data_IF_502477215969
#
_entry.id   IF_502477215969
#
_cell.length_a   1.000
_cell.length_b   1.000
_cell.length_c   1.000
_cell.angle_alpha   90.00
_cell.angle_beta   90.00
_cell.angle_gamma   90.00
#
_symmetry.space_group_name_H-M   'P 1'
#
loop_
_entity.id
_entity.type
_entity.pdbx_description
1 polymer ?
#
# COMPACT_ATOMS: atom_id res chain seq x y z
N UNK A 1 13.19 -13.34 -19.64
CA UNK A 1 13.45 -12.93 -17.78
C UNK A 1 12.17 -13.99 -17.89
N UNK A 2 11.88 -15.41 -17.53
CA UNK A 2 10.49 -15.81 -17.44
C UNK A 2 9.77 -15.09 -15.90
N UNK A 3 8.72 -14.51 -15.95
CA UNK A 3 7.93 -14.46 -15.05
C UNK A 3 7.11 -16.07 -14.48
N UNK A 4 7.69 -16.47 -13.77
CA UNK A 4 6.64 -17.86 -12.97
C UNK A 4 5.69 -16.96 -12.09
N UNK A 5 4.37 -17.25 -12.73
CA UNK A 5 3.21 -16.77 -12.07
C UNK A 5 3.10 -18.07 -10.94
N UNK A 6 2.94 -17.59 -9.76
CA UNK A 6 2.70 -18.38 -8.13
C UNK A 6 1.11 -18.95 -8.25
N UNK A 7 0.66 -19.90 -7.44
CA UNK A 7 -0.34 -19.59 -6.96
C UNK A 7 -0.57 -19.55 -5.53
N UNK A 8 -2.13 -18.91 -4.93
CA UNK A 8 -1.82 -18.60 -3.61
C UNK A 8 -1.40 -19.54 -2.79
N UNK A 9 -1.92 -21.08 -2.61
CA UNK A 9 -1.91 -22.51 -2.52
C UNK A 9 -0.10 -22.78 -1.83
N UNK A 10 0.87 -22.58 -2.71
CA UNK A 10 2.16 -22.30 -3.10
C UNK A 10 2.81 -20.84 -2.19
N UNK A 11 2.14 -20.25 -1.96
CA UNK A 11 2.53 -18.68 -1.32
C UNK A 11 2.68 -19.40 0.31
N UNK A 12 2.06 -19.87 0.54
CA UNK A 12 2.15 -20.32 2.17
C UNK A 12 3.64 -21.33 2.20
N UNK A 13 3.60 -22.22 1.40
CA UNK A 13 4.87 -22.95 1.11
C UNK A 13 6.16 -21.61 1.19
N UNK A 14 6.46 -20.77 0.25
CA UNK A 14 7.41 -20.16 0.40
C UNK A 14 7.52 -18.93 1.69
N UNK A 15 6.66 -18.57 2.25
CA UNK A 15 6.75 -17.88 3.38
C UNK A 15 7.31 -18.34 4.41
N UNK A 16 7.19 -19.82 4.59
CA UNK A 16 8.02 -20.55 5.50
C UNK A 16 9.46 -20.61 5.38
N UNK A 17 10.33 -20.02 4.01
CA UNK A 17 12.03 -20.36 3.82
C UNK A 17 12.61 -18.75 4.13
N UNK A 18 12.03 -17.27 3.34
CA UNK A 18 13.01 -16.58 3.46
C UNK A 18 12.73 -15.54 4.98
N UNK A 19 13.36 -15.92 5.97
CA UNK A 19 13.43 -14.74 6.89
C UNK A 19 14.25 -13.91 6.47
N UNK A 20 15.08 -13.27 5.07
CA UNK A 20 15.90 -12.60 4.72
C UNK A 20 15.49 -11.82 3.53
N UNK A 21 13.77 -12.20 2.91
CA UNK A 21 13.19 -11.37 2.52
C UNK A 21 13.46 -9.89 2.79
N UNK A 22 13.50 -8.84 1.73
CA UNK A 22 13.75 -7.30 1.87
C UNK A 22 12.70 -6.82 1.12
N UNK A 23 11.95 -7.80 0.12
CA UNK A 23 11.20 -6.64 -0.91
C UNK A 23 10.02 -7.98 -1.37
N UNK A 24 8.70 -7.64 -0.72
CA UNK A 24 7.69 -8.44 -1.02
C UNK A 24 6.35 -7.60 -1.71
N UNK A 25 6.21 -7.87 -3.24
CA UNK A 25 5.69 -7.45 -4.00
C UNK A 25 4.13 -8.46 -3.97
N UNK A 26 2.74 -7.86 -4.17
CA UNK A 26 1.79 -8.71 -4.05
C UNK A 26 0.99 -8.02 -5.46
N UNK A 27 0.20 -8.47 -6.32
CA UNK A 27 -0.68 -7.75 -7.02
C UNK A 27 -1.70 -8.77 -7.40
N UNK A 28 -2.72 -8.33 -7.00
CA UNK A 28 -3.94 -9.38 -7.31
C UNK A 28 -5.09 -8.90 -8.63
N UNK A 29 -4.97 -9.94 -9.50
CA UNK A 29 -5.54 -9.79 -10.45
C UNK A 29 -7.14 -10.37 -10.49
N UNK A 30 -7.96 -9.53 -9.69
CA UNK A 30 -9.33 -10.19 -10.23
C UNK A 30 -10.29 -11.29 -9.63
N UNK A 31 -9.58 -11.89 -8.12
CA UNK A 31 -11.14 -12.84 -7.53
C UNK A 31 -11.92 -11.93 -6.74
N UNK A 32 -13.01 -12.21 -6.95
CA UNK A 32 -14.34 -12.17 -5.72
C UNK A 32 -13.77 -12.65 -4.67
N UNK A 33 -12.92 -12.16 -4.10
CA UNK A 33 -12.50 -12.86 -2.85
C UNK A 33 -11.50 -11.51 -2.21
N UNK A 34 -11.42 -11.13 -1.02
CA UNK A 34 -10.35 -10.72 -0.20
C UNK A 34 -9.12 -11.21 -0.01
N UNK A 35 -8.42 -11.25 -0.59
CA UNK A 35 -6.97 -11.95 -0.16
C UNK A 35 -6.56 -11.12 1.12
N UNK A 36 -6.43 -11.76 1.63
CA UNK A 36 -6.35 -11.43 3.29
C UNK A 36 -4.97 -11.91 3.03
N UNK A 37 -3.89 -10.66 3.56
CA UNK A 37 -2.38 -11.13 4.41
C UNK A 37 -2.33 -11.86 5.56
N UNK A 38 -2.44 -13.08 5.95
CA UNK A 38 -2.32 -13.66 6.87
C UNK A 38 -1.51 -12.85 8.47
N UNK A 39 -1.62 -12.22 9.13
CA UNK A 39 -0.73 -11.82 10.47
C UNK A 39 0.34 -12.29 10.33
N UNK A 40 -0.24 -14.21 10.67
CA UNK A 40 0.78 -15.23 11.11
C UNK A 40 2.03 -15.28 9.96
N UNK A 41 1.86 -14.42 8.46
CA UNK A 41 2.74 -14.74 7.42
C UNK A 41 3.89 -13.58 7.84
N UNK A 42 3.03 -12.18 8.11
CA UNK A 42 3.74 -10.59 8.00
C UNK A 42 4.87 -11.32 9.34
N UNK A 43 4.48 -11.60 10.11
CA UNK A 43 5.43 -12.27 11.46
C UNK A 43 6.96 -12.55 10.90
N UNK A 44 6.71 -13.09 9.60
CA UNK A 44 8.35 -14.05 9.66
C UNK A 44 9.23 -13.20 8.87
N UNK A 45 8.81 -11.84 8.38
CA UNK A 45 9.48 -10.97 7.50
C UNK A 45 10.47 -9.89 8.76
N UNK A 46 11.26 -10.14 9.30
CA UNK A 46 11.64 -9.02 10.27
C UNK A 46 12.86 -8.16 9.72
N UNK A 47 13.41 -8.44 8.34
CA UNK A 47 14.37 -7.92 7.42
C UNK A 47 13.60 -7.31 6.32
N UNK A 48 11.69 -7.32 5.88
CA UNK A 48 11.05 -6.22 5.32
C UNK A 48 11.39 -5.07 5.34
N UNK A 49 11.85 -4.29 3.98
CA UNK A 49 11.98 -3.11 3.64
C UNK A 49 11.03 -2.65 2.93
N UNK A 50 10.55 -3.35 2.13
CA UNK A 50 9.05 -2.66 1.21
C UNK A 50 7.73 -3.59 0.65
N UNK A 51 6.87 -2.91 0.76
CA UNK A 51 5.97 -3.98 1.11
C UNK A 51 4.64 -2.95 -0.23
N UNK A 52 4.91 -4.11 -1.25
CA UNK A 52 3.69 -3.05 -2.18
C UNK A 52 2.79 -4.40 -2.78
N UNK A 53 1.54 -3.56 -2.76
CA UNK A 53 0.21 -4.28 -2.87
C UNK A 53 -0.21 -3.21 -3.67
N UNK A 54 -0.59 -4.14 -4.62
CA UNK A 54 -1.73 -3.41 -5.51
C UNK A 54 -3.04 -4.71 -5.76
N UNK A 55 -3.90 -3.68 -5.88
CA UNK A 55 -5.63 -3.78 -5.52
C UNK A 55 -5.68 -5.36 -4.62
N UNK A 56 -4.73 -4.68 -3.75
CA UNK A 56 -5.10 -6.26 -2.27
C UNK A 56 -5.48 -4.88 -0.95
N UNK A 57 -6.48 -5.26 -0.21
CA UNK A 57 -7.35 -5.01 0.56
C UNK A 57 -6.07 -5.25 1.60
N UNK A 58 -5.66 -4.02 2.28
CA UNK A 58 -4.94 -4.43 4.06
C UNK A 58 -5.64 -3.68 4.88
N UNK A 59 -6.01 -4.33 6.04
CA UNK A 59 -6.49 -3.80 7.05
C UNK A 59 -5.69 -3.22 8.26
N UNK A 60 -6.71 -2.82 9.21
CA UNK A 60 -5.56 -2.26 10.18
C UNK A 60 -4.99 -3.23 10.88
N UNK A 61 -5.12 -4.66 11.39
CA UNK A 61 -4.95 -5.08 12.14
C UNK A 61 -3.15 -6.10 11.32
N UNK A 62 -3.05 -5.83 10.29
CA UNK A 62 -2.37 -6.66 8.86
C UNK A 62 -1.33 -5.22 8.91
N UNK A 63 -1.88 -4.07 9.28
CA UNK A 63 -1.00 -2.74 9.46
C UNK A 63 -0.34 -3.19 10.48
N UNK A 64 -1.14 -2.84 11.32
CA UNK A 64 -0.28 -3.06 13.34
C UNK A 64 0.89 -4.32 13.55
N UNK A 65 0.68 -5.29 12.47
CA UNK A 65 1.07 -6.75 12.83
C UNK A 65 2.53 -6.21 11.59
N UNK A 66 2.62 -5.47 10.62
CA UNK A 66 3.52 -5.26 9.56
C UNK A 66 4.58 -3.78 10.84
N UNK A 67 4.08 -3.59 11.73
CA UNK A 67 4.39 -2.41 12.20
C UNK A 67 5.56 -3.07 13.65
N UNK A 68 4.52 -3.70 14.36
CA UNK A 68 5.62 -4.70 15.42
C UNK A 68 6.61 -5.66 14.55
N UNK A 69 6.83 -6.25 13.41
CA UNK A 69 6.97 -7.39 13.20
C UNK A 69 8.18 -7.10 12.10
N UNK A 70 8.02 -6.54 11.22
CA UNK A 70 8.55 -5.17 9.81
C UNK A 70 9.61 -4.59 10.50
N UNK A 71 10.31 -4.31 11.47
CA UNK A 71 10.97 -2.47 11.84
C UNK A 71 11.60 -2.19 10.97
N UNK A 72 12.50 -2.85 9.69
CA UNK A 72 12.62 -2.54 8.35
C UNK A 72 11.89 -1.41 7.54
N UNK A 73 10.69 -1.59 7.66
CA UNK A 73 10.31 -1.69 6.33
C UNK A 73 10.00 -0.13 6.38
N UNK A 74 10.88 0.57 5.22
CA UNK A 74 10.92 2.54 4.94
C UNK A 74 10.26 2.32 3.62
N UNK A 75 9.29 1.51 2.81
CA UNK A 75 8.33 1.68 1.88
C UNK A 75 7.16 0.73 1.68
N UNK A 76 6.14 1.76 1.46
CA UNK A 76 4.93 0.95 1.99
C UNK A 76 3.91 1.43 0.12
N UNK A 77 3.13 0.35 -0.31
CA UNK A 77 2.12 1.07 -1.51
C UNK A 77 0.84 -0.03 -0.67
N UNK A 78 -0.15 0.72 -1.26
CA UNK A 78 -1.15 -0.20 -0.63
C UNK A 78 -2.30 0.54 -1.82
N UNK A 79 -2.04 0.25 -2.83
CA UNK A 79 -2.48 0.67 -3.45
C UNK A 79 -4.06 -0.15 -4.43
N UNK A 80 -5.15 0.66 -4.61
CA UNK A 80 -6.12 0.32 -5.10
C UNK A 80 -7.00 1.01 -6.03
N UNK A 81 -7.48 0.45 -7.18
CA UNK A 81 -8.64 0.90 -8.02
C UNK A 81 -9.36 1.73 -7.72
N UNK A 82 -9.59 2.81 -7.32
CA UNK A 82 -10.53 4.30 -6.97
C UNK A 82 -12.14 4.02 -7.79
N UNK A 83 -12.86 3.60 -6.79
CA UNK A 83 -14.06 3.22 -7.18
C UNK A 83 -14.79 4.71 -7.17
N UNK A 84 -14.88 5.99 -8.11
CA UNK A 84 -15.20 6.72 -8.25
C UNK A 84 -16.57 6.64 -8.00
N UNK A 85 -17.59 6.82 -6.65
CA UNK A 85 -19.16 6.97 -6.70
C UNK A 85 -19.52 6.63 -5.05
N UNK A 86 -18.36 5.78 -4.82
CA UNK A 86 -18.49 5.40 -3.02
C UNK A 86 -18.32 6.55 -2.30
N UNK A 87 -19.33 6.83 -1.46
CA UNK A 87 -19.08 7.90 -0.41
C UNK A 87 -18.67 7.75 1.14
N UNK A 88 -18.08 6.21 0.72
CA UNK A 88 -17.82 5.46 2.21
C UNK A 88 -16.45 6.45 2.25
N UNK A 89 -16.06 6.86 3.49
CA UNK A 89 -14.41 7.04 3.75
C UNK A 89 -14.14 6.55 5.25
N UNK A 90 -12.83 6.30 4.83
CA UNK A 90 -12.19 5.13 6.46
C UNK A 90 -10.91 6.30 6.47
N UNK A 91 -10.16 6.83 7.68
CA UNK A 91 -9.61 7.05 8.17
C UNK A 91 -8.03 5.83 8.83
N UNK A 92 -9.06 4.87 9.04
CA UNK A 92 -9.13 3.31 9.59
C UNK A 92 -7.01 2.86 9.78
N UNK A 93 -6.79 3.12 8.13
CA UNK A 93 -5.72 2.42 7.32
C UNK A 93 -4.81 3.63 7.83
N UNK A 94 -5.55 4.79 7.43
CA UNK A 94 -4.13 5.69 7.68
C UNK A 94 -3.58 6.14 8.93
N UNK A 95 -5.07 6.20 9.55
CA UNK A 95 -4.36 6.30 11.34
C UNK A 95 -3.47 5.04 11.70
N UNK A 96 -3.53 3.94 11.49
CA UNK A 96 -3.30 2.62 12.06
C UNK A 96 -1.69 2.98 10.82
N UNK A 97 -1.17 3.43 10.03
CA UNK A 97 0.18 3.54 9.44
C UNK A 97 1.05 4.84 10.24
N UNK A 98 0.22 5.59 10.85
CA UNK A 98 0.96 6.62 11.23
C UNK A 98 1.42 6.25 12.62
N UNK A 99 0.31 5.52 13.35
CA UNK A 99 0.44 4.86 14.84
C UNK A 99 1.51 3.71 14.85
N UNK A 100 1.91 3.15 13.86
CA UNK A 100 2.46 1.97 13.66
C UNK A 100 3.64 2.14 12.52
N UNK A 101 3.66 2.64 11.83
CA UNK A 101 4.77 2.65 10.40
C UNK A 101 5.77 4.05 10.79
N UNK A 102 6.22 4.41 11.96
CA UNK A 102 6.88 5.99 12.22
C UNK A 102 8.02 5.68 11.22
N UNK A 103 8.74 4.83 10.73
CA UNK A 103 10.13 4.43 10.13
C UNK A 103 9.93 4.34 8.23
N UNK A 104 8.66 5.20 7.90
CA UNK A 104 8.38 5.37 6.64
C UNK A 104 8.79 6.21 5.59
N UNK A 105 9.29 5.96 4.79
CA UNK A 105 10.18 6.90 3.77
C UNK A 105 9.44 6.77 2.55
N UNK A 106 8.48 6.21 2.10
CA UNK A 106 7.99 5.84 0.75
C UNK A 106 6.39 5.26 1.70
N UNK A 107 5.70 6.26 0.80
CA UNK A 107 4.44 5.46 0.84
C UNK A 107 3.19 6.20 -0.42
N UNK A 108 2.34 4.59 -0.77
CA UNK A 108 1.89 4.90 -2.09
C UNK A 108 -0.01 4.77 -1.07
N UNK A 109 -0.57 5.42 -1.79
CA UNK A 109 -2.36 5.30 -1.05
C UNK A 109 -3.09 5.40 -2.38
N UNK A 110 -2.54 4.95 -3.37
CA UNK A 110 -3.02 5.58 -5.03
C UNK A 110 -4.91 4.83 -4.37
N UNK A 111 -5.97 5.23 -4.50
CA UNK A 111 -7.18 4.86 -4.89
C UNK A 111 -7.59 5.14 -3.47
N UNK A 112 -7.25 5.07 -2.44
CA UNK A 112 -7.50 5.31 -1.02
C UNK A 112 -9.07 6.30 -0.62
N UNK A 113 -9.37 6.02 0.68
CA UNK A 113 -10.64 6.80 0.71
C UNK A 113 -10.56 7.53 1.98
N UNK A 114 -8.74 7.90 2.39
CA UNK A 114 -9.08 8.35 3.50
C UNK A 114 -9.50 10.09 3.36
N UNK A 115 -10.11 10.67 4.74
CA UNK A 115 -10.02 12.12 4.58
C UNK A 115 -8.83 13.20 4.98
N UNK A 116 -8.93 14.43 5.18
CA UNK A 116 -8.23 15.22 5.73
C UNK A 116 -7.36 14.80 7.11
N UNK A 117 -8.53 14.43 7.96
CA UNK A 117 -7.97 13.69 9.32
C UNK A 117 -6.87 12.04 9.20
N UNK A 118 -7.30 11.30 8.68
CA UNK A 118 -6.31 10.39 8.30
C UNK A 118 -4.93 11.13 7.52
N UNK A 119 -5.03 11.81 6.67
CA UNK A 119 -3.77 12.91 6.60
C UNK A 119 -2.87 12.94 7.20
N UNK A 120 -3.49 14.18 8.13
CA UNK A 120 -3.26 14.52 9.09
C UNK A 120 -2.24 14.01 10.15
N UNK A 121 -2.79 12.58 10.56
CA UNK A 121 -2.47 11.75 11.62
C UNK A 121 -0.94 10.98 10.93
N UNK A 122 -1.11 10.62 9.14
CA UNK A 122 0.75 10.25 8.88
C UNK A 122 1.26 11.24 8.71
N UNK A 123 1.06 12.27 8.17
CA UNK A 123 2.13 13.80 8.62
C UNK A 123 2.62 14.26 10.17
N UNK A 124 1.42 13.75 10.91
CA UNK A 124 1.87 14.71 12.25
C UNK A 124 2.97 13.12 13.09
N UNK A 125 3.13 11.93 12.14
CA UNK A 125 3.79 10.54 13.11
C UNK A 125 4.61 9.75 11.52
N UNK A 126 4.38 10.09 10.95
CA UNK A 126 5.88 9.93 9.77
C UNK A 126 6.79 10.85 9.33
N UNK A 127 7.80 11.07 10.42
CA UNK A 127 8.54 12.50 10.44
C UNK A 127 9.43 12.48 9.04
N UNK A 128 9.79 10.99 8.56
CA UNK A 128 10.88 10.95 7.65
C UNK A 128 10.17 10.57 6.80
N UNK A 129 8.99 10.64 6.12
CA UNK A 129 8.16 10.55 5.15
C UNK A 129 8.52 11.62 4.21
N UNK A 130 9.29 10.86 2.82
CA UNK A 130 9.69 11.87 2.00
C UNK A 130 9.41 11.70 0.59
N UNK A 131 8.33 10.52 0.14
CA UNK A 131 7.58 10.53 -0.98
C UNK A 131 6.14 10.26 -0.29
N UNK A 132 4.96 10.57 -0.90
CA UNK A 132 3.58 10.42 -0.71
C UNK A 132 2.76 10.31 -2.52
N UNK A 133 2.51 9.39 -2.31
CA UNK A 133 1.65 8.95 -3.47
C UNK A 133 -0.09 9.23 -3.01
N UNK A 134 -0.47 10.01 -3.42
CA UNK A 134 -1.91 10.49 -3.05
C UNK A 134 -2.97 10.42 -4.45
N UNK A 135 -2.61 9.79 -5.29
CA UNK A 135 -3.53 9.74 -7.06
C UNK A 135 -4.86 9.09 -6.54
N UNK A 136 -5.70 9.54 -6.80
CA UNK A 136 -7.52 9.30 -6.69
C UNK A 136 -7.76 9.11 -5.47
N UNK A 137 -6.56 9.60 -4.43
CA UNK A 137 -7.32 9.93 -2.76
C UNK A 137 -8.36 10.81 -2.86
N UNK A 138 -9.50 10.89 -3.40
CA UNK A 138 -10.28 12.38 -4.40
C UNK A 138 -11.44 12.76 -3.04
N UNK A 139 -10.73 11.67 -1.33
CA UNK A 139 -12.14 12.72 -0.45
C UNK A 139 -10.71 13.51 0.53
N UNK A 140 -9.38 13.80 -0.32
CA UNK A 140 -8.79 14.83 0.33
C UNK A 140 -8.80 16.51 -0.21
N UNK A 141 -9.06 17.39 0.64
CA UNK A 141 -8.86 18.42 0.15
C UNK A 141 -7.73 19.30 0.66
N UNK A 142 -6.68 19.43 -0.32
CA UNK A 142 -5.22 20.22 0.02
C UNK A 142 -5.31 21.58 -0.27
N UNK A 143 -6.31 22.24 -0.11
CA UNK A 143 -6.39 23.90 0.05
C UNK A 143 -6.02 24.15 1.30
N UNK A 144 -5.63 25.41 1.66
CA UNK A 144 -4.99 25.85 2.63
C UNK A 144 -3.64 25.12 3.68
N UNK A 145 -4.12 25.13 4.66
CA UNK A 145 -2.73 24.57 5.72
C UNK A 145 -2.50 23.08 5.18
N UNK A 146 -3.20 22.23 5.01
CA UNK A 146 -2.67 20.84 5.15
C UNK A 146 -1.82 20.63 3.57
N UNK A 147 -2.70 21.28 2.40
CA UNK A 147 -1.51 21.46 1.52
C UNK A 147 0.09 21.74 1.53
N UNK A 148 0.03 22.94 2.46
CA UNK A 148 0.98 23.44 2.74
C UNK A 148 1.69 22.56 3.24
N UNK A 149 1.39 22.13 4.70
CA UNK A 149 1.93 20.80 5.58
C UNK A 149 2.68 20.29 4.33
N UNK A 150 1.72 19.58 3.50
CA UNK A 150 2.04 18.19 2.63
C UNK A 150 3.48 19.12 1.92
N UNK A 151 3.16 19.93 1.30
CA UNK A 151 4.42 20.21 -0.20
C UNK A 151 5.62 20.51 0.90
N UNK A 152 5.48 21.58 1.85
CA UNK A 152 7.06 21.47 2.64
C UNK A 152 7.44 20.32 3.14
N UNK A 153 6.68 19.75 3.92
CA UNK A 153 7.14 17.78 4.80
C UNK A 153 7.64 16.91 3.99
N UNK A 154 6.93 16.62 2.41
CA UNK A 154 6.78 15.61 1.50
C UNK A 154 8.01 16.09 0.55
N UNK A 155 9.09 15.82 0.11
CA UNK A 155 10.30 15.94 -0.85
C UNK A 155 9.15 15.54 -2.91
N UNK A 156 8.67 14.38 -2.73
CA UNK A 156 7.65 13.97 -3.80
C UNK A 156 6.39 13.87 -3.18
N UNK A 157 5.80 14.62 -3.91
CA UNK A 157 4.34 14.46 -3.88
C UNK A 157 3.28 14.24 -5.54
N UNK A 158 2.64 13.29 -4.94
CA UNK A 158 1.57 13.32 -6.20
C UNK A 158 0.35 13.44 -5.49
N UNK A 159 -0.56 14.19 -6.09
CA UNK A 159 -1.71 15.03 -5.75
C UNK A 159 -3.05 14.05 -6.22
N UNK A 160 -4.25 14.34 -5.69
CA UNK A 160 -5.31 13.16 -6.13
C UNK A 160 -5.61 13.38 -7.64
N UNK A 161 -5.17 14.05 -8.30
CA UNK A 161 -5.71 14.55 -10.11
C UNK A 161 -4.50 14.38 -10.75
N UNK A 162 -3.37 13.86 -10.15
CA UNK A 162 -2.21 13.08 -11.33
C UNK A 162 -2.63 12.56 -12.17
N UNK A 163 -1.81 12.65 -13.15
CA UNK A 163 -2.23 11.43 -14.09
C UNK A 163 -1.81 10.09 -13.34
N UNK A 164 -2.01 8.92 -13.91
CA UNK A 164 -1.25 7.74 -13.15
C UNK A 164 -0.87 6.83 -13.85
N UNK A 165 -0.08 7.47 -15.58
CA UNK A 165 0.64 6.81 -16.36
C UNK A 165 1.93 6.12 -15.67
N UNK A 166 2.72 6.13 -14.75
CA UNK A 166 3.58 5.46 -14.22
C UNK A 166 2.92 3.93 -13.33
N UNK A 167 1.66 3.90 -13.00
CA UNK A 167 1.30 3.03 -12.65
C UNK A 167 0.94 1.43 -12.85
N UNK A 168 1.53 0.97 -11.88
CA UNK A 168 1.45 -0.86 -12.62
C UNK A 168 0.21 -0.94 -12.88
N UNK A 169 -0.81 -1.93 -13.60
CA UNK A 169 -1.51 -2.64 -13.98
C UNK A 169 -2.82 -1.61 -14.18
N UNK A 170 -2.34 0.03 -15.02
CA UNK A 170 -3.84 0.89 -15.38
C UNK A 170 -4.42 -0.10 -15.91
N UNK A 171 -3.60 -0.57 -17.21
CA UNK A 171 -4.36 -0.79 -18.77
C UNK A 171 -4.81 -2.16 -18.68
N UNK A 172 -4.88 -2.92 -18.14
CA UNK A 172 -5.49 -4.31 -18.11
C UNK A 172 -7.00 -3.80 -18.67
N UNK A 173 -7.78 -4.55 -19.78
CA UNK A 173 -8.92 -4.29 -19.87
C UNK A 173 -9.92 -5.25 -19.84
N UNK A 174 -11.35 -5.51 -20.22
CA UNK A 174 -12.41 -6.49 -19.78
C UNK A 174 -11.89 -7.59 -20.11
N UNK A 175 -10.99 -7.85 -20.99
CA UNK A 175 -10.87 -9.14 -21.16
C UNK A 175 -9.69 -9.98 -20.74
N UNK A 176 -8.60 -9.69 -20.31
CA UNK A 176 -7.49 -10.16 -19.70
C UNK A 176 -7.93 -11.34 -18.36
N UNK A 177 -9.12 -11.79 -18.27
CA UNK A 177 -9.68 -11.35 -16.54
C UNK A 177 -9.85 -12.27 -15.62
N UNK A 178 -8.71 -13.58 -16.36
CA UNK A 178 -9.10 -14.68 -15.47
C UNK A 178 -7.82 -15.56 -14.77
N UNK A 179 -6.73 -15.18 -14.34
CA UNK A 179 -6.00 -16.31 -13.73
C UNK A 179 -4.46 -15.48 -13.03
N UNK A 180 -4.47 -14.56 -12.31
CA UNK A 180 -2.85 -14.33 -11.86
C UNK A 180 -3.09 -13.36 -10.71
N UNK A 181 -2.66 -14.36 -9.89
CA UNK A 181 -1.76 -13.15 -8.53
C UNK A 181 -0.01 -13.79 -8.88
N UNK A 182 0.44 -12.03 -9.08
CA UNK A 182 1.69 -12.03 -9.48
C UNK A 182 2.29 -11.77 -7.91
N UNK A 183 3.51 -12.36 -7.79
CA UNK A 183 3.97 -12.50 -6.45
C UNK A 183 5.32 -12.26 -7.20
N UNK A 184 6.47 -11.19 -6.53
CA UNK A 184 7.47 -11.12 -6.61
C UNK A 184 8.17 -10.82 -5.45
N UNK A 185 9.07 -12.00 -5.48
CA UNK A 185 10.01 -11.99 -4.31
C UNK A 185 11.25 -11.84 -4.48
N UNK A 186 12.00 -10.66 -4.25
CA UNK A 186 13.28 -9.99 -4.30
C UNK A 186 14.46 -9.91 -2.99
#
# INVERSE_FOLDING_TARGET
MHHKAMFLYDCFRLFYRSSQLRRLEMAHQFFFGCVKLTTVALMKFPLLEELNLYEIRISKEEIETVGRYCPMLKTLKANKRGYEGSLMRYNEIAIAIGQNLLGLRHLELIGNRMTNVGLHVILDNCHHLETLDLRRCFCIDLKGDLGKQCSEQIKYLKLPHDPLEDYPYIHVTESEYYNTLILLLR
#
